data_IF_535899678457
#
_entry.id   IF_535899678457
#
_cell.length_a   1.000
_cell.length_b   1.000
_cell.length_c   1.000
_cell.angle_alpha   90.00
_cell.angle_beta   90.00
_cell.angle_gamma   90.00
#
_symmetry.space_group_name_H-M   'P 1'
#
loop_
_entity.id
_entity.type
_entity.pdbx_description
1 polymer ?
#
# COMPACT_ATOMS: atom_id res chain seq x y z
N UNK A 1 53.72 12.32 -29.04
CA UNK A 1 52.32 12.42 -29.23
C UNK A 1 51.53 11.02 -29.10
N UNK A 2 51.00 10.79 -28.05
CA UNK A 2 50.16 9.66 -27.52
C UNK A 2 49.16 9.62 -28.14
N UNK A 3 48.88 8.08 -28.79
CA UNK A 3 47.77 7.91 -29.87
C UNK A 3 46.54 7.06 -28.52
N UNK A 4 45.92 7.69 -28.35
CA UNK A 4 44.82 6.92 -27.17
C UNK A 4 43.45 6.64 -28.19
N UNK A 5 43.22 5.16 -28.00
CA UNK A 5 42.05 4.74 -28.01
C UNK A 5 41.00 4.60 -27.00
N UNK A 6 39.30 5.04 -27.00
CA UNK A 6 38.32 4.58 -26.46
C UNK A 6 37.59 4.06 -26.80
N UNK A 7 37.08 2.68 -26.09
CA UNK A 7 35.86 1.91 -26.00
C UNK A 7 34.75 2.11 -25.58
N UNK A 8 33.55 1.26 -25.63
CA UNK A 8 32.40 1.50 -24.93
C UNK A 8 32.18 0.24 -24.73
N UNK A 9 32.32 -0.50 -23.15
CA UNK A 9 31.72 -1.75 -22.55
C UNK A 9 30.81 -1.55 -21.51
N UNK A 10 30.14 -2.74 -21.94
CA UNK A 10 28.67 -2.78 -21.46
C UNK A 10 28.43 -3.02 -19.40
N UNK A 11 28.12 -2.56 -18.70
CA UNK A 11 28.17 -2.74 -17.31
C UNK A 11 27.50 -3.75 -16.70
N UNK A 12 28.16 -4.52 -16.18
CA UNK A 12 27.68 -5.42 -15.34
C UNK A 12 27.52 -6.90 -16.09
N UNK A 13 28.41 -6.95 -16.71
CA UNK A 13 28.41 -8.33 -18.34
C UNK A 13 29.28 -9.52 -18.03
N UNK A 14 29.91 -9.27 -16.46
CA UNK A 14 31.66 -10.23 -16.10
C UNK A 14 32.48 -10.26 -16.66
N UNK A 15 32.39 -8.83 -17.38
CA UNK A 15 33.62 -8.09 -17.78
C UNK A 15 34.97 -8.00 -16.74
N UNK A 16 35.72 -8.47 -16.43
CA UNK A 16 36.52 -8.35 -15.29
C UNK A 16 37.31 -7.43 -15.14
N UNK A 17 37.92 -6.40 -15.86
CA UNK A 17 38.59 -4.78 -15.94
C UNK A 17 37.57 -3.87 -15.68
N UNK A 18 36.12 -4.26 -15.80
CA UNK A 18 35.34 -3.13 -15.48
C UNK A 18 34.31 -3.44 -14.37
N UNK A 19 34.11 -4.66 -14.17
CA UNK A 19 34.25 -4.87 -12.68
C UNK A 19 35.44 -4.77 -11.92
N UNK A 20 36.24 -5.11 -11.85
CA UNK A 20 37.43 -4.22 -10.83
C UNK A 20 37.42 -3.32 -10.73
N UNK A 21 37.43 -2.07 -12.14
CA UNK A 21 37.32 -0.78 -11.85
C UNK A 21 35.79 -0.33 -11.08
N UNK A 22 34.85 -0.98 -11.69
CA UNK A 22 33.39 -0.41 -10.71
C UNK A 22 33.60 -0.73 -8.97
N UNK A 23 33.96 -1.73 -9.04
CA UNK A 23 34.33 -2.45 -7.45
C UNK A 23 35.63 -1.27 -6.81
N UNK A 24 36.59 -0.82 -7.47
CA UNK A 24 37.46 0.08 -7.00
C UNK A 24 36.62 1.35 -6.92
N UNK A 25 36.08 1.62 -7.72
CA UNK A 25 35.06 3.14 -7.40
C UNK A 25 34.59 2.65 -6.43
N UNK A 26 33.58 2.01 -5.81
CA UNK A 26 32.63 1.42 -5.23
C UNK A 26 33.58 1.50 -3.60
N UNK A 27 34.97 1.23 -3.34
CA UNK A 27 35.68 1.55 -2.49
C UNK A 27 36.36 2.43 -2.09
N UNK A 28 36.48 3.29 -2.92
CA UNK A 28 36.61 5.33 -2.99
C UNK A 28 35.78 5.77 -2.68
N UNK A 29 34.77 5.35 -2.90
CA UNK A 29 33.24 6.05 -1.92
C UNK A 29 33.16 6.00 -0.58
N UNK A 30 33.99 5.11 0.11
CA UNK A 30 34.22 5.07 1.56
C UNK A 30 35.07 5.64 2.01
N UNK A 31 36.26 6.44 1.24
CA UNK A 31 37.32 6.99 1.64
C UNK A 31 36.63 8.45 2.08
N UNK A 32 37.14 9.23 2.74
CA UNK A 32 37.02 10.57 3.25
C UNK A 32 37.02 11.41 2.28
N UNK A 33 35.95 12.44 1.90
CA UNK A 33 35.90 13.49 1.12
C UNK A 33 37.52 14.35 1.46
N UNK A 34 38.39 14.25 0.03
CA UNK A 34 39.05 15.76 -0.11
C UNK A 34 38.62 16.95 0.80
N UNK A 35 39.80 17.48 1.02
CA UNK A 35 39.20 18.57 1.99
C UNK A 35 39.17 19.75 0.76
N UNK A 36 38.27 20.56 1.48
CA UNK A 36 37.88 21.63 0.36
C UNK A 36 36.78 21.15 -0.93
N UNK A 37 36.30 20.11 -0.66
CA UNK A 37 35.22 19.35 -1.67
C UNK A 37 33.77 19.94 -1.47
N UNK A 38 33.12 20.66 -1.66
CA UNK A 38 31.74 21.30 -1.33
C UNK A 38 31.13 19.65 -2.29
N UNK A 39 29.48 19.59 -0.68
CA UNK A 39 28.56 18.76 -1.16
C UNK A 39 28.38 18.90 -3.03
N UNK A 40 28.16 18.10 -3.36
CA UNK A 40 27.70 18.18 -5.37
C UNK A 40 25.83 18.00 -4.38
N UNK A 41 25.58 18.55 -5.80
CA UNK A 41 23.93 18.86 -5.94
C UNK A 41 23.17 17.86 -5.63
N UNK A 42 23.48 16.61 -6.38
CA UNK A 42 22.80 15.22 -5.81
C UNK A 42 23.53 14.60 -4.41
N UNK A 43 24.42 14.91 -3.75
CA UNK A 43 24.80 14.84 -2.24
C UNK A 43 23.56 15.02 -1.81
N UNK A 44 23.24 16.45 -1.60
CA UNK A 44 22.54 17.49 -1.03
C UNK A 44 21.16 17.14 -1.32
N UNK A 45 20.69 16.72 -2.82
CA UNK A 45 19.34 16.25 -2.62
C UNK A 45 19.39 15.06 -2.26
N UNK A 46 19.98 13.75 -2.57
CA UNK A 46 19.61 12.81 -1.62
C UNK A 46 19.40 13.22 -0.14
N UNK A 47 20.34 13.84 0.57
CA UNK A 47 20.06 14.11 2.04
C UNK A 47 18.88 14.79 2.48
N UNK A 48 18.01 15.77 1.62
CA UNK A 48 17.10 16.20 1.84
C UNK A 48 15.76 15.43 1.82
N UNK A 49 16.28 14.80 0.76
CA UNK A 49 15.13 13.19 0.58
C UNK A 49 14.70 12.54 1.68
N UNK A 50 16.27 12.35 2.22
CA UNK A 50 16.22 10.93 3.68
C UNK A 50 15.65 11.77 4.76
N UNK A 51 16.14 13.11 4.66
CA UNK A 51 15.51 13.70 6.00
C UNK A 51 14.23 14.05 5.88
N UNK A 52 13.34 14.46 4.62
CA UNK A 52 11.98 14.47 4.49
C UNK A 52 11.09 13.16 5.00
N UNK A 53 11.97 11.82 4.49
CA UNK A 53 11.44 10.23 4.41
C UNK A 53 11.24 9.94 6.42
N UNK A 54 12.73 10.08 6.73
CA UNK A 54 12.61 10.01 8.19
C UNK A 54 11.66 11.17 9.10
N UNK A 55 11.66 12.33 8.46
CA UNK A 55 10.49 13.25 9.19
C UNK A 55 9.12 12.84 8.91
N UNK A 56 8.48 11.91 7.78
CA UNK A 56 7.90 11.89 7.32
C UNK A 56 7.16 10.59 8.15
N UNK A 57 8.21 9.78 8.01
CA UNK A 57 8.17 8.30 8.94
C UNK A 57 7.57 8.56 10.61
N UNK A 58 8.31 9.65 11.45
CA UNK A 58 8.53 9.83 12.80
C UNK A 58 6.46 10.54 12.56
N UNK A 59 6.26 11.42 11.90
CA UNK A 59 5.10 12.09 11.81
C UNK A 59 4.08 11.03 11.80
N UNK A 60 4.43 10.18 10.89
CA UNK A 60 3.39 8.73 10.72
C UNK A 60 3.03 8.46 12.32
N UNK A 61 4.55 7.37 12.61
CA UNK A 61 4.34 6.96 13.71
C UNK A 61 3.12 7.53 15.05
N UNK A 62 3.86 9.02 14.89
CA UNK A 62 2.93 9.95 16.11
C UNK A 62 1.24 9.83 15.59
N UNK A 63 1.04 10.53 14.28
CA UNK A 63 -0.50 11.10 13.64
C UNK A 63 -1.15 9.69 13.52
N UNK A 64 -0.67 8.84 12.90
CA UNK A 64 -1.57 7.58 12.36
C UNK A 64 -2.90 7.23 13.77
N UNK A 65 -4.02 7.00 12.79
CA UNK A 65 -5.49 6.85 13.85
C UNK A 65 -5.19 5.46 14.46
N UNK A 66 -5.69 5.12 15.38
CA UNK A 66 -5.49 4.08 16.19
C UNK A 66 -5.77 2.58 15.09
N UNK A 67 -6.73 3.01 14.29
CA UNK A 67 -7.28 2.07 13.17
C UNK A 67 -6.09 1.83 12.62
N UNK A 68 -5.37 3.23 10.99
CA UNK A 68 -4.74 3.00 10.85
C UNK A 68 -3.27 1.79 11.18
N UNK A 69 -2.82 2.14 12.82
CA UNK A 69 -1.85 1.33 12.85
C UNK A 69 -2.43 0.06 13.62
N UNK A 70 -3.31 -0.35 13.76
CA UNK A 70 -4.21 -1.92 13.59
C UNK A 70 -4.39 -2.19 12.40
N UNK A 71 -4.34 -1.61 11.41
CA UNK A 71 -3.82 -2.57 9.90
C UNK A 71 -2.73 -2.54 9.58
N UNK A 72 -1.67 -1.41 10.39
CA UNK A 72 -0.11 -1.94 9.64
C UNK A 72 0.35 -1.13 8.37
N UNK A 73 -1.13 -0.54 8.07
CA UNK A 73 -0.59 0.73 7.27
C UNK A 73 0.93 1.78 7.33
N UNK A 74 2.11 1.59 6.24
CA UNK A 74 3.34 1.70 6.59
C UNK A 74 2.92 3.34 5.33
N UNK A 75 2.90 4.54 6.16
CA UNK A 75 3.21 5.68 5.42
C UNK A 75 4.50 5.75 4.19
N UNK A 76 4.41 5.66 3.60
CA UNK A 76 5.14 6.31 2.13
C UNK A 76 5.39 7.41 1.98
N UNK A 77 6.47 8.10 0.99
CA UNK A 77 6.38 9.27 0.21
C UNK A 77 5.90 8.87 -1.12
N UNK A 78 6.18 7.52 -1.24
CA UNK A 78 6.39 6.97 -2.72
C UNK A 78 4.87 7.25 -3.50
N UNK A 79 4.73 7.06 -4.37
CA UNK A 79 2.73 6.73 -5.11
C UNK A 79 2.38 5.54 -4.40
N UNK A 80 1.44 5.75 -3.77
CA UNK A 80 0.96 4.23 -3.05
C UNK A 80 0.18 3.56 -4.48
N UNK A 81 0.70 2.17 -4.44
CA UNK A 81 0.43 0.79 -5.58
C UNK A 81 -1.27 1.09 -5.66
N UNK A 82 -1.65 1.28 -4.56
CA UNK A 82 -3.63 1.11 -4.49
C UNK A 82 -4.08 2.39 -5.40
N UNK A 83 -3.53 3.61 -5.54
CA UNK A 83 -4.00 4.52 -6.49
C UNK A 83 -4.11 4.55 -7.84
N UNK A 84 -3.47 3.03 -8.39
CA UNK A 84 -3.95 2.62 -9.38
C UNK A 84 -5.07 1.87 -9.98
N UNK A 85 -5.58 1.33 -8.55
CA UNK A 85 -7.00 1.25 -9.02
C UNK A 85 -8.22 2.55 -9.52
N UNK A 86 -9.25 1.67 -9.69
CA UNK A 86 -10.58 2.78 -10.73
C UNK A 86 -10.62 3.24 -9.43
N UNK A 87 -11.27 4.48 -9.60
CA UNK A 87 -12.01 5.72 -8.75
C UNK A 87 -13.05 5.14 -7.75
N UNK A 88 -14.25 4.32 -8.04
CA UNK A 88 -15.23 3.09 -7.40
C UNK A 88 -14.39 2.06 -6.32
N UNK A 89 -13.55 1.31 -6.97
CA UNK A 89 -13.21 0.65 -6.16
C UNK A 89 -11.83 1.35 -4.72
N UNK A 90 -11.49 2.49 -4.78
CA UNK A 90 -10.15 3.04 -4.26
C UNK A 90 -11.12 4.10 -3.25
N UNK A 91 -12.67 4.52 -3.51
CA UNK A 91 -13.49 5.02 -2.65
C UNK A 91 -13.47 4.32 -1.67
N UNK A 92 -14.33 2.70 -1.80
CA UNK A 92 -14.81 2.29 -0.73
C UNK A 92 -13.49 1.25 -0.19
N UNK A 93 -12.24 1.08 -0.80
CA UNK A 93 -10.75 0.82 0.05
C UNK A 93 -10.43 1.71 0.96
N UNK A 94 -10.67 3.02 0.69
CA UNK A 94 -10.25 4.38 1.62
C UNK A 94 -11.28 4.66 2.62
N UNK A 95 -12.44 4.43 2.24
CA UNK A 95 -13.85 4.36 3.41
C UNK A 95 -14.18 3.14 4.15
N UNK A 96 -13.46 1.75 3.90
CA UNK A 96 -13.27 0.26 4.85
C UNK A 96 -11.81 0.65 5.51
N UNK A 97 -10.65 1.19 5.23
CA UNK A 97 -9.63 1.94 5.99
C UNK A 97 -10.43 2.76 7.08
N UNK A 98 -10.68 3.46 6.56
CA UNK A 98 -11.32 4.99 7.69
C UNK A 98 -11.98 5.00 8.76
N UNK A 99 -13.64 4.00 8.28
CA UNK A 99 -14.49 3.96 8.35
C UNK A 99 -15.05 5.02 8.54
N UNK A 100 -14.76 5.80 7.28
CA UNK A 100 -15.57 6.80 7.30
C UNK A 100 -16.40 6.73 5.20
N UNK A 101 -17.50 6.44 6.03
CA UNK A 101 -18.07 6.06 4.78
C UNK A 101 -20.00 5.17 4.59
N UNK A 102 -20.41 4.67 3.98
CA UNK A 102 -21.89 4.77 4.05
C UNK A 102 -21.71 3.18 5.17
N UNK A 103 -21.75 3.74 6.59
CA UNK A 103 -21.64 3.25 7.50
C UNK A 103 -22.45 3.54 8.44
N UNK A 104 -23.55 2.40 9.24
CA UNK A 104 -24.27 2.74 10.45
C UNK A 104 -23.40 3.74 11.10
N UNK A 105 -21.94 3.46 11.79
CA UNK A 105 -21.60 4.14 13.14
C UNK A 105 -20.89 5.25 12.34
N UNK A 106 -21.18 5.54 11.30
CA UNK A 106 -20.56 6.69 10.98
C UNK A 106 -21.91 7.98 10.65
N UNK A 107 -22.94 7.25 9.51
CA UNK A 107 -24.01 8.06 10.09
C UNK A 107 -24.58 8.49 11.32
N UNK A 108 -24.55 7.86 11.91
CA UNK A 108 -25.36 7.58 13.43
C UNK A 108 -24.28 8.68 14.51
N UNK A 109 -23.08 8.70 13.92
CA UNK A 109 -22.38 9.71 14.90
C UNK A 109 -22.18 11.31 14.11
N UNK A 110 -22.69 11.64 12.72
CA UNK A 110 -22.60 13.05 12.25
C UNK A 110 -24.65 12.83 11.91
N UNK A 111 -25.21 12.04 12.71
CA UNK A 111 -26.95 12.42 12.59
C UNK A 111 -27.28 12.82 11.13
N UNK A 112 -27.10 11.83 10.52
CA UNK A 112 -27.72 11.45 9.11
C UNK A 112 -29.16 10.98 9.06
N UNK A 113 -30.05 11.56 8.97
CA UNK A 113 -31.60 11.12 9.00
C UNK A 113 -31.66 9.96 7.82
N UNK A 114 -31.88 10.61 6.39
CA UNK A 114 -31.63 10.14 4.98
C UNK A 114 -31.12 8.63 4.95
N UNK A 115 -29.75 8.26 5.85
CA UNK A 115 -28.90 6.77 5.37
C UNK A 115 -29.59 5.97 5.94
N UNK A 116 -29.58 4.80 4.79
CA UNK A 116 -29.98 3.54 4.82
C UNK A 116 -28.94 3.14 5.57
N UNK A 117 -29.37 2.16 6.96
CA UNK A 117 -28.30 2.03 7.68
C UNK A 117 -28.05 0.26 7.76
N UNK A 118 -29.15 -0.12 6.90
CA UNK A 118 -29.08 -1.62 7.27
C UNK A 118 -28.74 -1.87 5.31
N UNK A 119 -27.92 -3.08 5.31
CA UNK A 119 -27.34 -3.72 3.95
C UNK A 119 -28.77 -4.62 3.53
N UNK A 120 -29.16 -5.07 2.29
CA UNK A 120 -29.87 -5.51 1.21
C UNK A 120 -30.06 -7.21 2.16
N UNK A 121 -29.12 -7.85 2.57
CA UNK A 121 -29.36 -8.83 3.51
C UNK A 121 -29.91 -8.71 5.03
N UNK A 122 -30.16 -7.41 5.67
CA UNK A 122 -30.88 -7.40 6.78
C UNK A 122 -30.14 -6.37 7.94
N UNK A 123 -28.66 -6.93 8.08
CA UNK A 123 -27.81 -6.76 8.70
C UNK A 123 -27.67 -4.96 8.72
N UNK A 124 -27.01 -4.71 10.04
CA UNK A 124 -26.25 -3.27 9.63
C UNK A 124 -24.84 -3.23 9.09
N UNK A 125 -25.15 -1.88 7.99
CA UNK A 125 -23.68 -1.88 7.65
C UNK A 125 -22.31 -1.41 8.21
N UNK A 126 -21.93 -2.42 9.13
CA UNK A 126 -20.82 -2.37 9.93
C UNK A 126 -19.54 -2.48 8.77
N UNK A 127 -18.40 -1.78 9.14
CA UNK A 127 -17.08 -1.55 8.22
C UNK A 127 -16.90 -2.93 7.77
N UNK A 128 -16.39 -3.82 8.38
CA UNK A 128 -16.53 -5.64 8.15
C UNK A 128 -17.69 -6.01 7.74
N UNK A 129 -18.71 -5.49 6.88
CA UNK A 129 -19.70 -6.31 7.21
C UNK A 129 -19.63 -6.89 5.46
N UNK A 130 -18.93 -6.61 4.93
CA UNK A 130 -18.29 -6.93 3.08
C UNK A 130 -18.15 -8.81 3.32
N UNK A 131 -17.37 -8.97 4.59
CA UNK A 131 -17.13 -10.54 4.48
C UNK A 131 -18.02 -11.15 5.64
N UNK A 132 -18.68 -10.48 6.55
CA UNK A 132 -19.71 -11.27 7.00
C UNK A 132 -21.13 -11.21 6.54
N UNK A 133 -21.51 -10.34 5.31
CA UNK A 133 -22.39 -10.52 4.86
C UNK A 133 -22.88 -12.40 4.09
N UNK A 134 -24.19 -12.63 4.75
CA UNK A 134 -24.41 -13.76 4.24
C UNK A 134 -24.87 -13.63 2.47
N UNK A 135 -25.06 -12.73 1.94
CA UNK A 135 -24.77 -13.28 0.14
C UNK A 135 -23.58 -12.81 -0.54
N UNK A 136 -22.48 -11.96 0.34
CA UNK A 136 -20.86 -12.50 -0.43
C UNK A 136 -20.59 -14.34 0.46
N UNK A 137 -20.60 -14.38 1.56
CA UNK A 137 -20.35 -15.65 2.33
C UNK A 137 -21.08 -17.02 1.05
N UNK A 138 -22.29 -16.77 0.25
CA UNK A 138 -22.48 -17.96 -0.14
C UNK A 138 -21.22 -17.97 -1.61
N UNK A 139 -20.87 -16.98 -2.02
CA UNK A 139 -19.43 -16.59 -2.82
C UNK A 139 -17.79 -17.25 -2.00
N UNK A 140 -18.14 -17.71 -1.27
CA UNK A 140 -16.86 -17.21 -0.31
C UNK A 140 -15.47 -18.39 -0.85
N UNK A 141 -15.82 -19.40 -1.89
CA UNK A 141 -15.10 -19.98 -2.43
C UNK A 141 -14.25 -19.21 -3.36
N UNK A 142 -14.95 -18.65 -4.00
CA UNK A 142 -14.72 -17.55 -5.14
C UNK A 142 -13.47 -16.27 -5.12
N UNK A 143 -13.63 -16.17 -3.26
CA UNK A 143 -12.87 -15.11 -3.05
C UNK A 143 -11.61 -15.31 -3.49
N UNK A 144 -10.65 -14.06 -3.62
CA UNK A 144 -9.54 -14.26 -3.55
C UNK A 144 -8.50 -14.47 -2.75
N UNK A 145 -7.44 -15.20 -2.76
CA UNK A 145 -6.15 -15.81 -1.70
C UNK A 145 -5.26 -14.34 -1.83
N UNK A 146 -5.17 -13.81 -0.44
CA UNK A 146 -5.00 -12.73 -0.12
C UNK A 146 -3.52 -12.64 0.15
N UNK A 147 -2.72 -11.47 -0.05
CA UNK A 147 -1.17 -11.61 0.23
C UNK A 147 -0.90 -10.36 0.30
N UNK A 148 -0.72 -10.44 2.26
CA UNK A 148 -0.36 -8.99 2.69
C UNK A 148 0.52 -8.52 2.58
N UNK A 149 0.69 -7.52 2.61
CA UNK A 149 2.47 -6.89 2.95
C UNK A 149 3.07 -7.34 4.24
N UNK A 150 2.48 -8.31 4.94
CA UNK A 150 3.23 -8.00 6.30
C UNK A 150 3.87 -9.58 6.05
N UNK A 151 4.61 -10.27 6.39
CA UNK A 151 5.48 -11.31 6.94
C UNK A 151 4.82 -12.80 6.71
N UNK A 152 3.14 -12.47 6.70
CA UNK A 152 2.75 -13.85 7.42
C UNK A 152 2.59 -14.40 5.94
N UNK A 153 1.88 -16.08 5.81
CA UNK A 153 1.43 -16.44 4.83
C UNK A 153 0.59 -16.36 4.16
N UNK A 154 0.03 -16.30 3.17
CA UNK A 154 -1.11 -16.26 2.09
C UNK A 154 -2.46 -16.31 3.18
N UNK A 155 -3.29 -15.28 2.67
CA UNK A 155 -4.75 -15.40 3.98
C UNK A 155 -5.96 -15.85 2.52
N UNK A 156 -6.21 -17.15 2.95
CA UNK A 156 -7.18 -18.15 1.96
C UNK A 156 -8.41 -17.45 2.52
N UNK A 157 -9.20 -17.94 1.26
CA UNK A 157 -10.63 -17.64 1.41
C UNK A 157 -11.43 -18.56 2.77
N UNK A 158 -10.94 -19.71 3.07
CA UNK A 158 -11.55 -20.41 4.15
C UNK A 158 -11.36 -20.27 5.78
N UNK A 159 -10.19 -19.19 5.57
CA UNK A 159 -9.40 -18.61 7.32
C UNK A 159 -10.65 -17.62 7.93
N UNK A 160 -10.13 -17.84 9.28
CA UNK A 160 -11.09 -16.57 9.64
C UNK A 160 -11.36 -15.18 9.24
N UNK A 161 -12.55 -14.73 9.43
CA UNK A 161 -13.14 -13.40 8.44
C UNK A 161 -12.72 -12.62 9.26
N UNK A 162 -11.86 -12.38 10.56
CA UNK A 162 -11.59 -10.88 11.02
C UNK A 162 -10.10 -10.63 10.08
N UNK A 163 -9.54 -11.92 9.97
CA UNK A 163 -8.14 -12.40 9.62
C UNK A 163 -8.11 -11.69 7.69
N UNK A 164 -9.18 -11.85 7.14
CA UNK A 164 -9.74 -12.26 5.93
C UNK A 164 -10.06 -10.82 5.60
N UNK A 165 -10.90 -10.22 6.34
CA UNK A 165 -11.28 -8.58 6.57
C UNK A 165 -9.89 -7.64 6.54
N UNK A 166 -9.11 -7.97 7.57
CA UNK A 166 -7.94 -7.04 7.74
C UNK A 166 -6.57 -7.30 6.35
N UNK A 167 -6.55 -8.48 5.75
CA UNK A 167 -6.09 -9.30 5.18
C UNK A 167 -6.74 -7.92 3.49
N UNK A 168 -7.78 -8.07 3.35
CA UNK A 168 -8.78 -7.76 2.03
C UNK A 168 -8.41 -6.14 2.12
N UNK A 169 -8.78 -5.09 3.25
CA UNK A 169 -8.64 -3.72 2.92
C UNK A 169 -7.20 -3.37 3.28
N UNK A 170 -6.01 -4.69 3.35
CA UNK A 170 -4.66 -3.86 3.16
C UNK A 170 -3.90 -4.48 1.77
N UNK A 171 -4.23 -5.21 1.50
CA UNK A 171 -4.37 -5.61 -0.32
C UNK A 171 -5.30 -5.08 -1.17
N UNK A 172 -4.96 -3.86 -1.71
CA UNK A 172 -5.84 -3.26 -3.18
C UNK A 172 -6.13 -4.47 -4.28
N UNK A 173 -5.21 -5.27 -4.56
CA UNK A 173 -5.38 -6.11 -5.45
C UNK A 173 -6.46 -7.08 -5.33
N UNK A 174 -6.41 -7.93 -4.08
CA UNK A 174 -7.49 -8.56 -3.40
C UNK A 174 -9.00 -7.90 -3.26
N UNK A 175 -8.88 -6.82 -3.14
CA UNK A 175 -10.17 -5.91 -2.46
C UNK A 175 -11.02 -6.03 -4.05
N UNK A 176 -9.87 -5.02 -4.78
CA UNK A 176 -10.92 -5.29 -6.29
C UNK A 176 -11.34 -6.33 -6.95
N UNK A 177 -10.30 -7.89 -6.75
CA UNK A 177 -11.11 -9.13 -6.99
C UNK A 177 -12.12 -9.60 -6.58
N UNK A 178 -12.04 -9.39 -5.02
CA UNK A 178 -12.50 -9.54 -4.53
C UNK A 178 -14.33 -8.61 -4.87
N UNK A 179 -14.37 -6.84 -4.20
CA UNK A 179 -15.54 -6.49 -4.87
C UNK A 179 -15.94 -7.04 -6.78
N UNK A 180 -15.21 -7.64 -7.30
CA UNK A 180 -15.36 -7.83 -9.01
C UNK A 180 -16.56 -9.29 -9.00
N UNK A 181 -15.98 -10.06 -7.49
CA UNK A 181 -16.25 -11.45 -7.34
C UNK A 181 -17.82 -11.35 -7.00
N UNK A 182 -17.78 -10.27 -5.57
CA UNK A 182 -19.23 -10.09 -5.04
C UNK A 182 -20.07 -9.16 -5.33
N UNK A 183 -20.14 -8.64 -6.34
CA UNK A 183 -20.40 -7.13 -6.78
C UNK A 183 -21.15 -5.93 -5.50
N UNK A 184 -20.64 -6.42 -4.37
CA UNK A 184 -20.40 -5.90 -2.59
C UNK A 184 -21.73 -4.46 -2.83
N UNK A 185 -20.75 -3.61 -3.47
CA UNK A 185 -21.35 -2.46 -3.19
C UNK A 185 -21.77 -1.77 -4.47
N UNK A 186 -22.47 -2.79 -5.25
CA UNK A 186 -23.32 -2.39 -6.91
C UNK A 186 -24.66 -3.29 -6.47
N UNK A 187 -25.05 -4.21 -5.98
CA UNK A 187 -26.15 -5.09 -6.01
C UNK A 187 -26.17 -5.54 -4.37
N UNK A 188 -25.38 -5.93 -3.64
CA UNK A 188 -25.45 -6.25 -2.25
C UNK A 188 -26.17 -5.02 -1.07
N UNK A 189 -24.84 -3.63 -1.28
CA UNK A 189 -25.06 -3.21 -0.21
C UNK A 189 -24.76 -1.68 -0.97
N UNK A 190 -25.40 -1.38 -2.04
CA UNK A 190 -25.09 0.45 -2.60
C UNK A 190 -25.36 1.39 -1.23
N UNK A 191 -25.30 1.66 -2.15
CA UNK A 191 -25.56 3.48 -1.38
C UNK A 191 -26.96 3.94 -1.72
N UNK A 192 -27.34 4.59 -0.55
CA UNK A 192 -28.90 4.71 -0.70
C UNK A 192 -29.04 6.09 -0.03
#
# INVERSE_FOLDING_TARGET
MYDIQTHWSPGHQGIKGNEEADSLAKEGTTLPAPRGQLATLSGIKRLARERSYRQYRKWWKREATPRYTQLGLKASLAYPPELALPRAYLHHLLAARSGHGDFKQYHQRFDHTEALLTCSCGEAKEVDHLVYCRKTLVRRLQWPTLHPSSSQGPIGPIGSLEQYYKGLITDHEGFQAFLSVTDFFQKICPRY
#
